data_IF_904196313813
#
_entry.id   IF_904196313813
#
_cell.length_a   1.000
_cell.length_b   1.000
_cell.length_c   1.000
_cell.angle_alpha   90.00
_cell.angle_beta   90.00
_cell.angle_gamma   90.00
#
_symmetry.space_group_name_H-M   'P 1'
#
loop_
_entity.id
_entity.type
_entity.pdbx_description
1 polymer ?
#
# COMPACT_ATOMS: atom_id res chain seq x y z
N UNK A 1 5.56 8.29 -4.08
CA UNK A 1 5.13 7.47 -4.91
C UNK A 1 4.00 6.59 -5.31
N UNK A 2 3.20 6.72 -5.59
CA UNK A 2 1.92 6.46 -6.09
C UNK A 2 1.69 4.76 -6.14
N UNK A 3 0.54 4.99 -4.55
CA UNK A 3 0.22 3.46 -4.65
C UNK A 3 -1.65 2.85 -4.78
N UNK A 4 -1.38 1.65 -5.54
CA UNK A 4 -2.71 1.35 -5.43
C UNK A 4 -3.45 0.10 -4.25
N UNK A 5 -4.12 -0.17 -3.45
CA UNK A 5 -4.39 -0.81 -2.38
C UNK A 5 -5.25 -1.68 -2.93
N UNK A 6 -4.57 -3.37 -3.40
CA UNK A 6 -5.72 -4.56 -4.02
C UNK A 6 -5.41 -5.41 -2.88
N UNK A 7 -6.35 -6.56 -3.39
CA UNK A 7 -6.68 -7.41 -2.58
C UNK A 7 -5.76 -8.90 -2.80
N UNK A 8 -5.19 -9.38 -2.07
CA UNK A 8 -4.05 -10.60 -2.26
C UNK A 8 -4.80 -11.64 -2.30
N UNK A 9 -5.15 -13.06 -3.07
CA UNK A 9 -5.59 -14.06 -3.03
C UNK A 9 -4.59 -15.01 -1.97
N UNK A 10 -3.44 -14.92 -1.62
CA UNK A 10 -2.58 -15.29 -1.19
C UNK A 10 -2.84 -15.11 0.44
N UNK A 11 -3.50 -14.19 0.91
CA UNK A 11 -4.00 -14.24 2.40
C UNK A 11 -5.43 -13.06 2.16
N UNK A 12 -5.57 -12.41 3.30
CA UNK A 12 -7.49 -11.73 3.21
C UNK A 12 -6.65 -10.49 3.12
N UNK A 13 -5.78 -10.05 2.89
CA UNK A 13 -5.24 -8.52 3.48
C UNK A 13 -5.51 -7.87 1.92
N UNK A 14 -5.74 -6.67 1.74
CA UNK A 14 -5.23 -5.55 0.92
C UNK A 14 -3.43 -4.82 1.20
N UNK A 15 -2.69 -4.92 0.17
CA UNK A 15 -1.33 -4.50 0.31
C UNK A 15 -1.69 -3.70 -0.71
N UNK A 16 -0.47 -2.91 -0.80
CA UNK A 16 0.17 -1.55 -1.16
C UNK A 16 0.52 -1.91 -2.73
N UNK A 17 0.11 -1.94 -4.01
CA UNK A 17 1.35 -1.93 -4.78
C UNK A 17 1.61 -0.91 -5.76
N UNK A 18 2.66 -0.97 -6.44
CA UNK A 18 2.65 0.48 -6.93
C UNK A 18 2.32 0.37 -8.02
N UNK A 19 1.93 1.32 -8.64
CA UNK A 19 1.04 1.53 -9.74
C UNK A 19 1.84 2.00 -10.46
N UNK A 20 2.89 1.96 -10.83
CA UNK A 20 4.07 1.77 -11.85
C UNK A 20 5.13 0.62 -11.64
N UNK A 21 4.34 -0.79 -12.24
CA UNK A 21 5.22 -2.08 -12.34
C UNK A 21 5.93 -2.16 -13.85
N UNK A 22 7.21 -2.26 -13.32
CA UNK A 22 7.86 -2.88 -14.63
C UNK A 22 7.53 -3.88 -15.51
N UNK A 23 7.02 -4.60 -14.56
CA UNK A 23 6.45 -6.19 -15.13
C UNK A 23 4.92 -7.01 -14.71
N UNK A 24 4.46 -7.16 -15.66
CA UNK A 24 3.30 -7.96 -14.51
C UNK A 24 3.01 -9.35 -15.22
N UNK A 25 4.38 -10.05 -14.67
CA UNK A 25 4.50 -10.97 -14.27
C UNK A 25 4.42 -11.44 -12.71
N UNK A 26 5.09 -10.57 -11.62
CA UNK A 26 4.18 -10.30 -10.39
C UNK A 26 4.19 -8.75 -9.81
N UNK A 27 2.82 -9.00 -8.76
CA UNK A 27 2.90 -7.89 -8.15
C UNK A 27 3.68 -7.22 -7.21
N UNK A 28 4.72 -6.80 -6.79
CA UNK A 28 5.33 -6.33 -5.88
C UNK A 28 4.68 -5.44 -4.76
N UNK A 29 4.03 -5.69 -3.95
CA UNK A 29 3.47 -4.78 -2.69
C UNK A 29 4.78 -3.73 -1.82
N UNK A 30 4.22 -2.77 -1.39
CA UNK A 30 5.44 -2.02 -0.36
C UNK A 30 6.06 -2.70 0.75
N UNK A 31 5.14 -3.87 0.94
CA UNK A 31 5.90 -5.41 2.06
C UNK A 31 6.98 -5.83 1.42
N UNK A 32 7.06 -7.01 1.87
CA UNK A 32 7.61 -8.33 1.24
C UNK A 32 7.14 -9.30 0.20
N UNK A 33 5.35 -8.79 -0.10
CA UNK A 33 4.61 -9.71 -0.61
C UNK A 33 4.44 -9.54 -2.31
N UNK A 34 4.58 -10.60 -2.57
CA UNK A 34 4.46 -10.30 -4.33
C UNK A 34 3.61 -11.41 -4.43
N UNK A 35 2.67 -11.21 -5.58
CA UNK A 35 1.24 -11.70 -5.99
C UNK A 35 0.99 -11.83 -7.64
N UNK A 36 1.03 -12.54 -8.16
CA UNK A 36 1.05 -13.17 -9.91
C UNK A 36 -0.52 -12.38 -9.91
N UNK A 37 -0.52 -12.07 -11.42
CA UNK A 37 -1.86 -11.68 -11.74
C UNK A 37 -2.40 -12.56 -11.41
N UNK A 38 -2.98 -13.81 -11.51
CA UNK A 38 -4.40 -14.61 -11.36
C UNK A 38 -4.67 -14.34 -9.70
N UNK A 39 -3.86 -14.32 -9.17
CA UNK A 39 -4.20 -14.55 -7.53
C UNK A 39 -4.34 -13.14 -7.21
N UNK A 40 -4.60 -11.75 -8.28
CA UNK A 40 -4.69 -10.03 -7.70
C UNK A 40 -6.07 -9.67 -7.75
N UNK A 41 -6.90 -9.17 -6.42
CA UNK A 41 -8.15 -9.25 -7.05
C UNK A 41 -8.06 -7.30 -6.97
N UNK A 42 -8.50 -6.85 -7.72
CA UNK A 42 -8.29 -5.53 -8.58
C UNK A 42 -8.92 -4.32 -7.68
N UNK A 43 -9.43 -4.82 -6.02
CA UNK A 43 -10.59 -4.25 -5.40
C UNK A 43 -9.94 -4.03 -3.94
N UNK A 44 -10.11 -2.97 -3.34
CA UNK A 44 -9.95 -3.08 -1.68
C UNK A 44 -10.50 -3.94 -0.96
N UNK A 45 -10.72 -4.78 -1.40
CA UNK A 45 -11.76 -5.83 -0.28
C UNK A 45 -10.71 -6.87 1.20
N UNK A 46 -11.30 -6.29 2.41
CA UNK A 46 -10.76 -7.22 3.78
C UNK A 46 -9.90 -5.79 4.27
N UNK A 47 -9.40 -6.15 5.11
CA UNK A 47 -7.97 -4.86 6.23
C UNK A 47 -6.84 -5.21 5.21
N UNK A 48 -6.67 -3.50 5.28
CA UNK A 48 -5.29 -3.60 5.14
C UNK A 48 -4.28 -4.28 5.58
N UNK A 49 -3.11 -4.02 5.05
CA UNK A 49 -1.61 -4.97 5.55
C UNK A 49 -0.83 -3.67 6.46
N UNK A 50 -0.72 -4.11 7.69
CA UNK A 50 -0.31 -2.96 8.90
C UNK A 50 1.28 -2.76 8.28
N UNK A 51 1.85 -3.70 7.47
CA UNK A 51 3.54 -3.35 7.28
C UNK A 51 3.15 -2.40 5.54
N UNK A 52 2.35 -2.69 5.21
CA UNK A 52 1.88 -1.60 4.05
C UNK A 52 1.59 -0.07 4.32
N UNK A 53 0.81 -0.31 5.72
CA UNK A 53 0.47 0.89 5.74
C UNK A 53 1.43 2.06 6.77
N UNK A 54 2.22 1.42 7.45
CA UNK A 54 3.63 1.97 8.11
C UNK A 54 4.33 2.28 6.83
N UNK A 55 4.83 1.60 6.07
CA UNK A 55 5.83 2.28 4.74
C UNK A 55 5.09 3.26 3.97
N UNK A 56 3.95 3.23 3.48
CA UNK A 56 3.40 4.19 2.47
C UNK A 56 3.05 5.60 3.43
N UNK A 57 2.99 5.27 4.88
CA UNK A 57 2.95 6.63 5.33
C UNK A 57 3.48 6.96 5.37
N UNK A 58 4.98 6.39 5.79
CA UNK A 58 6.36 6.72 6.24
C UNK A 58 6.90 7.34 5.12
N UNK A 59 6.23 7.01 3.72
CA UNK A 59 6.97 7.96 2.33
C UNK A 59 6.05 9.08 2.47
N UNK A 60 4.94 9.66 3.14
CA UNK A 60 4.18 10.97 2.69
C UNK A 60 4.92 11.72 3.25
N UNK A 61 5.46 12.89 2.82
CA UNK A 61 6.21 13.95 3.28
C UNK A 61 5.59 14.35 4.73
N UNK A 62 6.48 14.64 5.57
CA UNK A 62 6.18 15.27 6.84
C UNK A 62 5.10 16.43 7.19
N UNK A 63 4.06 16.32 6.82
CA UNK A 63 3.02 17.40 6.95
C UNK A 63 3.42 19.09 7.15
N UNK A 64 3.69 19.44 6.43
CA UNK A 64 4.46 20.77 5.87
C UNK A 64 3.36 21.92 6.54
N UNK A 65 2.76 21.50 7.07
CA UNK A 65 1.75 22.23 7.86
C UNK A 65 2.50 22.64 9.51
N UNK A 66 2.96 23.97 9.68
CA UNK A 66 3.22 24.67 10.61
C UNK A 66 1.89 24.36 11.90
N UNK A 67 2.84 23.09 12.71
CA UNK A 67 1.63 22.88 14.15
C UNK A 67 0.93 23.65 14.16
N UNK A 68 -0.25 23.82 14.24
CA UNK A 68 -1.07 25.14 15.21
C UNK A 68 -0.93 24.52 16.53
N UNK A 69 -0.41 25.35 16.74
CA UNK A 69 -0.53 24.97 18.56
C UNK A 69 -1.72 25.07 18.99
N UNK A 70 -1.74 23.78 19.48
CA UNK A 70 -3.34 23.56 20.34
C UNK A 70 -2.94 23.98 21.68
N UNK A 71 -2.46 25.36 22.27
CA UNK A 71 -2.94 26.07 23.48
C UNK A 71 -4.57 26.16 23.73
N UNK A 72 -5.34 25.70 24.43
CA UNK A 72 -5.26 26.84 25.62
C UNK A 72 -4.85 25.43 26.74
#
# INVERSE_FOLDING_TARGET
MTYVWWHSGYDSLCHAFSAHQASEAYFEAACTHSVPPEHLVRRQEGTLCVACLIKVGSELPEDTHPAQSWRD
#
